data_IF_431157834116
#
_entry.id   IF_431157834116
#
_cell.length_a   1.000
_cell.length_b   1.000
_cell.length_c   1.000
_cell.angle_alpha   90.00
_cell.angle_beta   90.00
_cell.angle_gamma   90.00
#
_symmetry.space_group_name_H-M   'P 1'
#
loop_
_entity.id
_entity.type
_entity.pdbx_description
1 polymer ?
#
# COMPACT_ATOMS: atom_id res chain seq x y z
N UNK A 1 16.50 14.73 -7.44
CA UNK A 1 14.88 15.05 -8.01
C UNK A 1 13.76 13.97 -6.81
N UNK A 2 12.47 13.80 -6.06
CA UNK A 2 11.80 12.58 -5.61
C UNK A 2 11.12 11.99 -6.73
N UNK A 3 11.28 10.66 -7.10
CA UNK A 3 11.24 9.86 -8.20
C UNK A 3 9.60 9.41 -8.05
N UNK A 4 8.54 10.27 -8.46
CA UNK A 4 7.29 9.54 -8.24
C UNK A 4 6.94 8.47 -9.14
N UNK A 5 6.99 7.22 -8.10
CA UNK A 5 6.76 5.90 -9.07
C UNK A 5 5.38 5.70 -8.86
N UNK A 6 4.55 4.84 -9.87
CA UNK A 6 3.25 4.29 -9.57
C UNK A 6 3.89 2.50 -9.29
N UNK A 7 2.89 2.58 -7.65
CA UNK A 7 2.04 1.21 -7.48
C UNK A 7 1.77 0.51 -8.47
N UNK A 8 2.21 -0.53 -9.34
CA UNK A 8 1.53 -1.10 -10.35
C UNK A 8 0.31 -1.99 -9.73
N UNK A 9 1.26 -2.60 -8.34
CA UNK A 9 0.74 -3.82 -7.41
C UNK A 9 -0.80 -3.33 -7.20
N UNK A 10 -0.88 -2.36 -6.37
CA UNK A 10 -1.51 -2.08 -5.45
C UNK A 10 -2.99 -1.22 -6.98
N UNK A 11 -2.45 -0.66 -7.82
CA UNK A 11 -3.43 -0.20 -8.84
C UNK A 11 -3.90 -1.22 -9.27
N UNK A 12 -3.16 -2.50 -9.87
CA UNK A 12 -3.86 -3.85 -10.29
C UNK A 12 -4.71 -4.45 -9.33
N UNK A 13 -4.48 -4.65 -8.20
CA UNK A 13 -5.34 -5.79 -7.21
C UNK A 13 -6.60 -4.66 -6.75
N UNK A 14 -6.27 -3.10 -6.68
CA UNK A 14 -7.56 -2.41 -6.56
C UNK A 14 -8.89 -2.43 -7.66
N UNK A 15 -8.18 -2.50 -9.08
CA UNK A 15 -8.96 -2.73 -10.41
C UNK A 15 -9.59 -4.10 -10.32
N UNK A 16 -9.07 -5.54 -10.21
CA UNK A 16 -9.66 -6.58 -9.73
C UNK A 16 -10.22 -6.52 -8.49
N UNK A 17 -10.18 -5.97 -7.57
CA UNK A 17 -11.49 -5.92 -6.71
C UNK A 17 -12.79 -5.23 -6.89
N UNK A 18 -12.66 -4.17 -8.17
CA UNK A 18 -13.78 -3.45 -8.01
C UNK A 18 -14.18 -4.24 -8.90
N UNK A 19 -13.68 -4.87 -10.21
CA UNK A 19 -14.10 -5.70 -11.27
C UNK A 19 -15.21 -6.83 -11.02
N UNK A 20 -14.14 -7.34 -9.60
CA UNK A 20 -15.18 -8.90 -9.10
C UNK A 20 -16.09 -8.12 -8.94
N UNK A 21 -16.39 -7.34 -8.14
CA UNK A 21 -17.45 -6.64 -7.14
C UNK A 21 -18.45 -6.40 -8.46
N UNK A 22 -18.48 -6.04 -9.90
CA UNK A 22 -19.09 -6.20 -10.81
C UNK A 22 -19.06 -7.20 -11.41
N UNK A 23 -18.95 -8.19 -11.11
CA UNK A 23 -19.52 -9.77 -11.88
C UNK A 23 -18.60 -9.44 -13.29
N UNK A 24 -17.51 -8.27 -13.63
CA UNK A 24 -17.09 -8.23 -14.80
C UNK A 24 -15.95 -9.27 -15.23
N UNK A 25 -15.63 -9.73 -16.25
CA UNK A 25 -14.62 -10.15 -17.22
C UNK A 25 -13.08 -9.42 -17.28
N UNK A 26 -12.42 -9.74 -17.15
CA UNK A 26 -11.41 -8.54 -17.44
C UNK A 26 -11.28 -8.41 -19.19
N UNK A 27 -11.88 -9.01 -20.17
CA UNK A 27 -12.27 -8.82 -21.80
C UNK A 27 -13.45 -7.89 -21.81
N UNK A 28 -14.39 -7.83 -20.59
CA UNK A 28 -15.61 -7.19 -20.64
C UNK A 28 -15.34 -5.33 -19.99
N UNK A 29 -14.12 -5.43 -18.87
CA UNK A 29 -13.58 -4.52 -18.79
C UNK A 29 -13.35 -3.86 -19.64
N UNK A 30 -12.21 -4.50 -20.37
CA UNK A 30 -11.10 -3.88 -21.55
C UNK A 30 -11.84 -3.17 -22.11
N UNK A 31 -13.14 -4.06 -22.69
CA UNK A 31 -14.09 -3.31 -23.68
C UNK A 31 -15.02 -2.10 -23.43
N UNK A 32 -15.21 -1.99 -21.87
CA UNK A 32 -15.82 -0.58 -21.27
C UNK A 32 -14.96 0.57 -21.11
N UNK A 33 -13.44 -0.11 -21.21
CA UNK A 33 -12.30 1.11 -20.98
C UNK A 33 -11.98 1.83 -22.53
N UNK A 34 -12.19 0.92 -23.23
CA UNK A 34 -11.83 0.92 -24.44
C UNK A 34 -10.01 0.80 -24.78
N UNK A 35 -9.83 -0.56 -23.38
CA UNK A 35 -7.91 -0.65 -22.99
C UNK A 35 -7.86 -1.95 -23.52
N UNK A 36 -6.71 -2.15 -24.40
CA UNK A 36 -6.47 -3.33 -24.60
C UNK A 36 -6.13 -4.16 -24.30
N UNK A 37 -6.75 -5.57 -23.94
CA UNK A 37 -6.91 -6.46 -22.59
C UNK A 37 -5.46 -7.12 -22.11
N UNK A 38 -4.13 -6.89 -23.26
CA UNK A 38 -2.89 -7.58 -22.87
C UNK A 38 -2.24 -6.45 -22.26
N UNK A 39 -3.23 -5.58 -21.96
CA UNK A 39 -2.51 -4.29 -20.92
C UNK A 39 -2.57 -4.71 -19.48
N UNK A 40 -3.97 -5.42 -18.79
CA UNK A 40 -4.03 -6.11 -17.93
C UNK A 40 -3.23 -7.33 -17.81
N UNK A 41 -3.28 -8.13 -18.22
CA UNK A 41 -2.17 -9.11 -18.45
C UNK A 41 -0.67 -8.64 -18.00
N UNK A 42 -0.14 -7.73 -18.81
CA UNK A 42 1.03 -7.03 -18.81
C UNK A 42 1.24 -6.31 -17.52
N UNK A 43 0.31 -5.70 -16.67
CA UNK A 43 -0.10 -5.18 -15.08
C UNK A 43 0.08 -6.33 -14.23
N UNK A 44 -0.41 -7.20 -14.55
CA UNK A 44 -0.39 -8.31 -13.58
C UNK A 44 1.04 -8.86 -13.25
N UNK A 45 1.80 -8.93 -14.59
CA UNK A 45 3.21 -8.90 -14.19
C UNK A 45 4.02 -7.80 -13.85
N UNK A 46 3.66 -6.56 -13.68
CA UNK A 46 4.39 -5.67 -13.11
C UNK A 46 4.49 -4.60 -13.98
N UNK A 47 4.32 -4.88 -15.03
CA UNK A 47 4.80 -3.86 -16.07
C UNK A 47 3.44 -2.36 -15.63
N UNK A 48 4.19 -1.07 -16.11
CA UNK A 48 3.47 -0.27 -15.89
C UNK A 48 2.69 0.38 -16.97
N UNK A 49 1.63 0.70 -16.26
CA UNK A 49 0.35 1.38 -17.53
C UNK A 49 0.84 2.74 -18.16
N UNK A 50 0.30 2.76 -19.55
CA UNK A 50 0.91 4.29 -19.70
C UNK A 50 0.05 5.26 -19.22
N UNK A 51 0.07 6.59 -19.23
CA UNK A 51 -0.06 7.89 -18.58
C UNK A 51 -1.93 8.26 -19.18
N UNK A 52 -2.13 7.30 -19.99
CA UNK A 52 -4.06 7.52 -20.11
C UNK A 52 -4.80 6.03 -20.20
N UNK A 53 -3.59 5.27 -19.80
CA UNK A 53 -4.59 3.60 -19.34
C UNK A 53 -4.51 4.31 -17.75
N UNK A 54 -3.31 4.55 -17.13
CA UNK A 54 -3.44 5.17 -15.94
C UNK A 54 -4.63 5.92 -14.84
N UNK A 55 -4.67 6.96 -15.70
CA UNK A 55 -5.46 8.25 -15.88
C UNK A 55 -7.08 7.73 -15.89
N UNK A 56 -7.38 6.56 -16.73
CA UNK A 56 -8.91 6.23 -17.52
C UNK A 56 -9.02 5.07 -16.14
N UNK A 57 -8.32 4.09 -15.63
CA UNK A 57 -8.27 3.41 -14.50
C UNK A 57 -8.60 4.22 -12.77
N UNK A 58 -8.10 5.05 -13.05
CA UNK A 58 -8.60 5.97 -11.83
C UNK A 58 -9.41 6.60 -11.97
N UNK A 59 -9.66 7.22 -12.98
CA UNK A 59 -11.37 7.53 -12.96
C UNK A 59 -12.12 6.12 -12.60
N UNK A 60 -12.29 5.16 -13.64
CA UNK A 60 -13.60 4.18 -13.02
C UNK A 60 -13.30 4.20 -11.94
N UNK A 61 -12.26 3.67 -10.83
CA UNK A 61 -11.79 3.54 -9.71
C UNK A 61 -12.94 4.73 -8.75
N UNK A 62 -12.46 5.58 -9.31
CA UNK A 62 -13.00 6.72 -8.56
C UNK A 62 -12.11 7.35 -7.47
N UNK A 63 -10.58 7.32 -7.39
CA UNK A 63 -9.59 7.11 -6.92
C UNK A 63 -8.55 8.26 -7.59
N UNK A 64 -7.79 8.90 -6.38
CA UNK A 64 -6.50 9.48 -6.71
C UNK A 64 -5.19 8.88 -7.12
N UNK A 65 -3.96 9.85 -7.67
CA UNK A 65 -2.64 8.95 -8.20
C UNK A 65 -2.22 8.95 -6.35
N UNK A 66 -2.14 9.82 -6.23
CA UNK A 66 -1.57 9.80 -4.87
C UNK A 66 -1.72 8.45 -3.60
N UNK A 67 -2.87 7.89 -4.07
CA UNK A 67 -3.51 6.78 -3.56
C UNK A 67 -2.33 4.76 -4.34
N UNK A 68 -1.71 5.61 -5.61
CA UNK A 68 -1.16 4.43 -6.20
C UNK A 68 0.47 5.06 -6.72
N UNK A 69 0.81 6.09 -5.72
CA UNK A 69 2.02 6.71 -6.07
C UNK A 69 2.48 6.43 -5.30
N UNK A 70 3.64 6.63 -5.19
CA UNK A 70 4.84 6.63 -3.78
C UNK A 70 5.54 7.59 -4.09
N UNK A 71 5.54 8.45 -2.84
CA UNK A 71 6.40 9.23 -2.86
C UNK A 71 7.85 9.38 -2.16
N UNK A 72 9.02 8.84 -1.70
CA UNK A 72 10.04 8.56 -0.92
C UNK A 72 9.39 9.34 0.47
N UNK A 73 8.51 10.73 0.20
CA UNK A 73 7.65 10.89 1.21
C UNK A 73 6.82 10.30 2.59
N UNK A 74 6.21 9.25 1.48
CA UNK A 74 4.79 8.28 2.48
C UNK A 74 6.36 7.04 2.70
N UNK A 75 7.55 6.61 2.37
CA UNK A 75 8.50 5.72 3.26
C UNK A 75 8.71 6.56 4.54
N UNK A 76 8.92 8.14 4.62
CA UNK A 76 8.97 8.94 6.18
C UNK A 76 7.91 8.47 6.86
N UNK A 77 6.56 7.58 6.99
CA UNK A 77 5.65 7.30 7.90
C UNK A 77 6.37 5.25 8.22
N UNK A 78 7.61 4.85 7.60
CA UNK A 78 8.34 4.10 7.96
C UNK A 78 8.96 4.60 9.50
N UNK A 79 7.98 5.66 10.32
CA UNK A 79 8.62 5.50 11.64
C UNK A 79 9.00 3.68 12.31
N UNK A 80 9.62 3.84 12.82
CA UNK A 80 10.26 2.32 13.11
C UNK A 80 8.79 1.87 14.19
N UNK A 81 8.47 1.13 14.24
CA UNK A 81 7.02 0.33 14.87
C UNK A 81 7.47 0.79 16.05
N UNK A 82 8.63 0.07 16.31
CA UNK A 82 8.93 0.19 17.71
C UNK A 82 9.15 1.60 18.57
N UNK A 83 9.73 2.47 17.67
CA UNK A 83 10.14 4.12 17.96
C UNK A 83 8.61 4.59 17.93
N UNK A 84 7.56 4.22 17.31
CA UNK A 84 6.28 4.99 17.81
C UNK A 84 5.53 4.51 18.98
N UNK A 85 5.66 3.20 19.09
CA UNK A 85 5.43 2.35 20.30
C UNK A 85 5.90 2.95 21.59
N UNK A 86 7.13 2.87 21.26
CA UNK A 86 8.21 3.52 22.47
C UNK A 86 7.51 5.03 23.18
N UNK A 87 7.17 6.08 21.93
CA UNK A 87 6.94 7.79 22.28
C UNK A 87 5.45 7.08 22.67
N UNK A 88 4.96 6.73 22.00
CA UNK A 88 3.27 6.42 22.83
C UNK A 88 3.66 6.22 24.43
N UNK A 89 4.52 5.10 24.72
CA UNK A 89 4.20 4.39 25.93
C UNK A 89 4.88 5.43 27.06
N UNK A 90 5.48 6.67 26.56
CA UNK A 90 6.44 7.43 27.18
C UNK A 90 5.44 8.74 27.69
N UNK A 91 4.38 8.58 26.39
CA UNK A 91 3.34 10.07 26.52
C UNK A 91 2.27 9.48 27.26
N UNK A 92 1.83 8.58 27.52
CA UNK A 92 0.74 7.84 28.25
C UNK A 92 0.74 8.28 30.15
N UNK A 93 -0.36 9.45 30.18
CA UNK A 93 -0.41 9.69 31.58
C UNK A 93 -1.10 8.15 32.27
N UNK A 94 -1.16 7.28 31.78
CA UNK A 94 -2.25 5.90 32.63
C UNK A 94 -1.11 4.99 32.53
N UNK A 95 0.07 5.25 32.30
CA UNK A 95 1.37 4.05 32.32
C UNK A 95 2.58 4.58 32.96
N UNK A 96 2.93 3.86 34.26
CA UNK A 96 3.71 4.43 35.04
C UNK A 96 5.34 3.88 34.32
N UNK A 97 6.47 4.68 34.18
CA UNK A 97 7.46 4.77 33.82
C UNK A 97 7.98 3.08 34.09
N UNK A 98 8.01 2.40 34.87
CA UNK A 98 8.20 0.70 35.10
C UNK A 98 7.16 0.09 34.22
N UNK A 99 6.08 0.39 34.08
CA UNK A 99 5.29 -0.34 33.36
C UNK A 99 5.40 -0.17 31.94
N UNK A 100 5.92 0.92 31.14
CA UNK A 100 5.82 1.57 30.13
C UNK A 100 7.10 0.76 29.13
N UNK A 101 8.22 0.52 30.51
CA UNK A 101 9.88 -0.64 30.38
C UNK A 101 9.73 -1.87 29.79
N UNK A 102 8.64 -1.79 31.00
CA UNK A 102 8.23 -3.46 30.85
C UNK A 102 7.63 -4.07 29.94
N UNK A 103 6.46 -3.09 29.02
CA UNK A 103 5.87 -3.42 27.65
C UNK A 103 6.68 -3.54 27.27
N UNK A 104 7.65 -2.20 26.81
CA UNK A 104 8.91 -2.01 25.53
C UNK A 104 9.47 -3.22 25.63
N UNK A 105 10.02 -3.83 26.91
CA UNK A 105 11.22 -5.01 26.84
C UNK A 105 10.24 -6.04 25.97
N UNK A 106 8.85 -6.67 26.47
CA UNK A 106 7.86 -7.52 25.98
C UNK A 106 7.60 -8.02 24.36
N UNK A 107 7.70 -6.25 24.01
CA UNK A 107 7.08 -6.22 22.67
C UNK A 107 8.52 -6.41 21.37
N UNK A 108 9.46 -5.49 22.40
CA UNK A 108 10.99 -5.72 21.41
C UNK A 108 11.54 -6.63 21.47
N UNK A 109 11.82 -8.02 21.92
CA UNK A 109 11.73 -9.20 22.28
C UNK A 109 10.55 -10.12 21.02
N UNK A 110 9.18 -9.84 21.25
CA UNK A 110 8.62 -10.26 20.33
C UNK A 110 9.00 -10.22 18.62
N UNK A 111 9.22 -8.65 18.94
CA UNK A 111 9.32 -8.04 17.44
C UNK A 111 10.23 -8.63 16.54
N UNK A 112 11.72 -8.87 17.32
CA UNK A 112 13.12 -9.72 17.05
C UNK A 112 12.64 -11.09 16.38
N UNK A 113 12.45 -11.70 17.38
CA UNK A 113 11.88 -13.07 17.42
C UNK A 113 11.47 -12.98 15.43
N UNK A 114 9.84 -12.65 15.36
CA UNK A 114 9.34 -12.17 14.13
C UNK A 114 10.72 -11.55 12.97
N UNK A 115 10.94 -11.26 13.43
CA UNK A 115 11.82 -10.55 12.12
C UNK A 115 13.37 -11.34 11.89
N UNK A 116 13.78 -12.42 12.92
CA UNK A 116 14.57 -12.86 12.47
C UNK A 116 14.30 -14.45 11.63
N UNK A 117 12.97 -14.57 11.61
CA UNK A 117 12.65 -15.37 10.93
C UNK A 117 12.35 -15.88 9.26
N UNK A 118 13.14 -14.93 8.92
CA UNK A 118 12.93 -14.96 7.45
C UNK A 118 14.21 -15.19 6.81
#
# INVERSE_FOLDING_TARGET
MAETTVDVRALYDAVDGKRQSKELSWRELAGELQIAPSTFTRMAQGRRPDVDTFATLLRWLGETADKFTHSERKKIRDAEPMAMISSYLRSAKNVSPGEAAALEQIIQAAYRHLKGKK
#
